data_IF_473304961723
#
_entry.id   IF_473304961723
#
_cell.length_a   1.000
_cell.length_b   1.000
_cell.length_c   1.000
_cell.angle_alpha   90.00
_cell.angle_beta   90.00
_cell.angle_gamma   90.00
#
_symmetry.space_group_name_H-M   'P 1'
#
loop_
_entity.id
_entity.type
_entity.pdbx_description
1 polymer ?
#
# COMPACT_ATOMS: atom_id res chain seq x y z
N UNK A 1 26.55 7.82 11.41
CA UNK A 1 25.87 6.99 10.72
C UNK A 1 24.47 6.63 10.38
N UNK A 2 24.39 5.91 8.96
CA UNK A 2 22.96 5.67 8.64
C UNK A 2 22.41 4.83 9.51
N UNK A 3 21.23 5.14 10.21
CA UNK A 3 20.60 3.80 11.12
C UNK A 3 19.16 3.98 10.49
N UNK A 4 18.42 2.43 10.19
CA UNK A 4 16.93 3.09 9.25
C UNK A 4 16.38 2.93 10.24
N UNK A 5 15.11 3.27 10.07
CA UNK A 5 14.09 3.92 10.53
C UNK A 5 13.37 2.91 11.06
N UNK A 6 12.66 2.82 12.28
CA UNK A 6 12.06 1.78 13.31
C UNK A 6 10.44 2.04 12.54
N UNK A 7 10.08 2.69 12.01
CA UNK A 7 8.64 3.30 12.01
C UNK A 7 9.12 2.68 10.33
N UNK A 8 9.39 3.26 9.89
CA UNK A 8 9.33 3.45 7.59
C UNK A 8 9.99 1.76 7.23
N UNK A 9 9.00 0.86 7.73
CA UNK A 9 9.69 -0.54 7.54
C UNK A 9 8.69 -1.21 6.22
N UNK A 10 7.83 -0.50 5.63
CA UNK A 10 7.16 -0.98 4.65
C UNK A 10 8.30 -1.22 2.88
N UNK A 11 8.28 -2.59 2.51
CA UNK A 11 8.70 -3.05 1.66
C UNK A 11 8.07 -3.70 0.84
N UNK A 12 8.12 -4.14 -0.66
CA UNK A 12 7.89 -4.49 -1.51
C UNK A 12 8.63 -5.61 -2.27
N UNK A 13 8.71 -7.00 -2.60
CA UNK A 13 9.18 -7.66 -3.17
C UNK A 13 9.00 -7.83 -4.79
N UNK A 14 9.77 -7.08 -5.47
CA UNK A 14 9.65 -6.58 -7.21
C UNK A 14 10.74 -7.85 -7.60
N UNK A 15 10.22 -8.53 -8.77
CA UNK A 15 11.10 -9.36 -9.44
C UNK A 15 10.23 -9.50 -10.70
N UNK A 16 12.20 -9.51 -11.56
CA UNK A 16 11.18 -10.10 -13.04
C UNK A 16 10.97 -11.33 -13.19
N UNK A 17 11.45 -12.73 -12.44
CA UNK A 17 11.19 -13.76 -12.34
C UNK A 17 9.88 -14.29 -12.61
N UNK A 18 9.19 -14.66 -13.28
CA UNK A 18 7.34 -15.37 -13.51
C UNK A 18 7.42 -15.79 -12.22
N UNK A 19 7.95 -16.97 -12.13
CA UNK A 19 7.88 -18.28 -10.89
C UNK A 19 7.97 -17.32 -9.82
N UNK A 20 8.89 -16.17 -9.67
CA UNK A 20 9.11 -15.51 -7.97
C UNK A 20 7.90 -14.68 -8.02
N UNK A 21 6.74 -14.06 -8.88
CA UNK A 21 5.67 -13.25 -8.70
C UNK A 21 5.11 -13.73 -7.47
N UNK A 22 4.94 -15.11 -6.91
CA UNK A 22 4.39 -15.30 -5.91
C UNK A 22 4.88 -15.37 -4.65
N UNK A 23 6.26 -15.36 -4.59
CA UNK A 23 7.00 -15.44 -3.65
C UNK A 23 7.31 -14.38 -2.85
N UNK A 24 7.01 -14.00 -1.60
CA UNK A 24 7.36 -13.10 -1.15
C UNK A 24 7.99 -13.18 0.30
N UNK A 25 9.82 -13.29 0.25
CA UNK A 25 10.36 -13.19 1.01
C UNK A 25 10.57 -12.25 2.20
N UNK A 26 10.41 -12.82 3.47
CA UNK A 26 10.94 -11.80 4.57
C UNK A 26 12.20 -11.39 4.78
N UNK A 27 12.66 -10.64 4.99
CA UNK A 27 13.93 -9.43 5.09
C UNK A 27 14.32 -9.68 6.65
N UNK A 28 15.40 -9.95 7.19
CA UNK A 28 16.01 -9.40 8.99
C UNK A 28 17.05 -8.78 8.39
N UNK A 29 16.47 -7.48 9.17
CA UNK A 29 17.42 -6.50 9.33
C UNK A 29 18.17 -6.74 10.99
N UNK A 30 19.32 -6.29 10.58
CA UNK A 30 20.07 -5.49 12.18
C UNK A 30 19.79 -4.34 12.31
N UNK A 31 19.66 -3.89 13.89
CA UNK A 31 20.32 -2.96 14.01
C UNK A 31 21.15 -2.47 14.67
N UNK A 32 21.78 -1.26 14.68
CA UNK A 32 23.03 -1.02 15.80
C UNK A 32 23.65 -1.28 17.20
N UNK A 33 21.82 -1.56 17.71
CA UNK A 33 21.92 -2.01 19.16
C UNK A 33 21.92 -3.03 19.13
N UNK A 34 22.03 -4.53 18.22
CA UNK A 34 21.92 -5.44 17.61
C UNK A 34 21.08 -6.62 18.01
N UNK A 35 19.39 -5.63 18.30
CA UNK A 35 18.28 -6.01 17.68
C UNK A 35 18.24 -6.60 16.23
N UNK A 36 17.92 -7.34 16.08
CA UNK A 36 16.85 -8.58 14.65
C UNK A 36 15.52 -8.19 14.63
N UNK A 37 14.78 -7.67 13.70
CA UNK A 37 13.99 -7.28 12.95
C UNK A 37 13.37 -8.59 12.22
N UNK A 38 12.54 -9.37 11.93
CA UNK A 38 11.89 -10.31 11.21
C UNK A 38 11.14 -9.09 10.24
N UNK A 39 10.79 -8.90 9.06
CA UNK A 39 9.93 -7.92 8.02
C UNK A 39 9.06 -8.57 7.28
N UNK A 40 8.55 -9.16 7.50
CA UNK A 40 7.44 -9.32 6.15
C UNK A 40 7.10 -8.34 4.66
N UNK A 41 7.07 -8.57 3.87
CA UNK A 41 6.39 -8.08 2.85
C UNK A 41 5.30 -7.75 2.20
N UNK A 42 4.76 -6.15 2.42
CA UNK A 42 3.38 -5.85 1.74
C UNK A 42 2.79 -6.00 0.23
N UNK A 43 1.74 -6.31 0.27
CA UNK A 43 1.06 -6.96 -0.88
C UNK A 43 0.98 -5.83 -1.95
N UNK A 44 0.90 -4.41 -1.19
CA UNK A 44 0.75 -3.19 -1.52
C UNK A 44 1.64 -2.19 -0.42
N UNK A 45 2.40 -1.50 -1.94
CA UNK A 45 3.10 0.04 -0.93
C UNK A 45 2.69 1.25 -1.27
N UNK A 46 2.19 2.14 -0.61
CA UNK A 46 2.16 3.53 -1.10
C UNK A 46 3.42 4.21 -1.27
N UNK A 47 4.00 4.13 -2.26
CA UNK A 47 4.74 5.68 -3.09
C UNK A 47 4.38 6.31 -3.77
N UNK A 48 4.82 7.87 -3.32
CA UNK A 48 4.38 9.27 -4.11
C UNK A 48 2.85 9.63 -4.09
N UNK A 49 2.12 8.92 -3.20
CA UNK A 49 0.58 8.72 -3.03
C UNK A 49 -0.03 7.76 -3.73
N UNK A 50 0.97 7.16 -5.15
CA UNK A 50 0.48 5.89 -5.62
C UNK A 50 0.54 4.66 -5.21
N UNK A 51 -0.47 3.44 -5.22
CA UNK A 51 -0.67 2.23 -4.33
C UNK A 51 0.31 1.25 -5.22
N UNK A 52 1.27 0.61 -5.42
CA UNK A 52 1.67 -0.20 -6.42
C UNK A 52 1.65 -1.78 -5.49
N UNK A 53 1.28 -2.50 -6.58
CA UNK A 53 1.32 -4.01 -6.04
C UNK A 53 2.95 -4.73 -6.37
N UNK A 54 2.68 -6.02 -6.22
CA UNK A 54 3.96 -6.19 -6.91
C UNK A 54 4.43 -6.80 -8.23
N UNK A 55 3.20 -6.42 -8.97
CA UNK A 55 3.11 -6.67 -10.24
C UNK A 55 3.51 -5.71 -11.40
N UNK A 56 3.04 -4.64 -10.09
CA UNK A 56 3.09 -3.26 -11.02
C UNK A 56 2.03 -3.31 -11.96
N UNK A 57 0.84 -3.89 -11.69
CA UNK A 57 -0.24 -3.67 -12.20
C UNK A 57 -1.38 -2.64 -12.29
N UNK A 58 -0.92 -2.02 -10.77
CA UNK A 58 -2.03 -0.29 -10.11
C UNK A 58 -3.16 -0.62 -9.67
N UNK A 59 -4.17 -1.90 -9.74
CA UNK A 59 -4.87 -2.46 -9.70
C UNK A 59 -5.43 -1.97 -8.44
N UNK A 60 -4.89 -2.28 -7.30
CA UNK A 60 -5.42 -1.57 -6.10
C UNK A 60 -4.97 -0.09 -6.04
N UNK A 61 -4.69 0.33 -6.80
CA UNK A 61 -4.41 2.19 -6.99
C UNK A 61 -6.21 2.69 -7.94
N UNK A 62 -6.34 1.70 -8.39
CA UNK A 62 -7.88 2.22 -9.35
C UNK A 62 -8.77 1.77 -8.30
N UNK A 63 -8.72 0.33 -7.89
CA UNK A 63 -9.53 0.49 -6.66
C UNK A 63 -9.75 1.21 -6.09
N UNK A 64 -8.98 1.83 -5.38
CA UNK A 64 -9.01 2.68 -4.08
C UNK A 64 -9.29 3.83 -4.68
N UNK A 65 -9.23 4.35 -5.73
CA UNK A 65 -9.64 5.57 -6.86
C UNK A 65 -11.08 5.76 -7.42
N UNK A 66 -11.64 4.40 -7.41
CA UNK A 66 -12.89 3.85 -7.99
C UNK A 66 -13.92 3.71 -6.12
N UNK A 67 -13.45 3.40 -5.40
CA UNK A 67 -14.07 3.55 -3.84
C UNK A 67 -14.38 5.05 -3.55
N UNK A 68 -13.50 6.05 -3.93
CA UNK A 68 -13.70 6.96 -3.39
C UNK A 68 -14.88 7.90 -3.85
N UNK A 69 -14.43 7.30 -5.16
CA UNK A 69 -15.73 8.11 -6.81
C UNK A 69 -16.55 7.80 -6.06
N UNK A 70 -17.45 6.45 -5.67
CA UNK A 70 -18.00 5.83 -5.55
C UNK A 70 -18.87 6.47 -4.29
N UNK A 71 -17.96 6.65 -2.71
CA UNK A 71 -18.34 7.36 -1.83
C UNK A 71 -18.90 8.74 -1.80
N UNK A 72 -18.25 9.40 -2.87
CA UNK A 72 -18.29 10.96 -2.82
C UNK A 72 -19.98 11.14 -4.01
N UNK A 73 -20.11 10.31 -4.87
CA UNK A 73 -21.11 10.10 -5.67
C UNK A 73 -22.52 9.54 -4.87
N UNK A 74 -22.10 8.45 -3.77
CA UNK A 74 -23.12 8.58 -2.48
C UNK A 74 -23.48 9.39 -2.07
N UNK A 75 -22.27 10.90 -1.29
CA UNK A 75 -23.16 11.49 -0.40
C UNK A 75 -23.37 12.93 -1.93
N UNK A 76 -23.43 12.94 -2.91
CA UNK A 76 -23.70 14.03 -4.05
C UNK A 76 -25.23 13.45 -4.00
N UNK A 77 -25.87 12.30 -4.43
CA UNK A 77 -26.53 11.73 -4.37
C UNK A 77 -27.82 11.96 -2.99
N UNK A 78 -27.42 11.81 -2.02
CA UNK A 78 -28.05 12.14 -0.63
C UNK A 78 -28.37 13.51 -0.48
N UNK A 79 -27.27 14.28 -0.85
CA UNK A 79 -27.11 15.64 -0.74
C UNK A 79 -28.43 16.65 -1.60
N UNK A 80 -28.60 16.09 -3.16
CA UNK A 80 -29.60 16.18 -4.19
C UNK A 80 -30.24 15.63 -3.50
N UNK A 81 -30.86 14.44 -2.84
CA UNK A 81 -32.04 14.14 -2.50
C UNK A 81 -32.65 14.80 -1.37
N UNK A 82 -31.74 15.64 -0.83
CA UNK A 82 -32.39 16.10 0.40
C UNK A 82 -33.09 17.85 0.49
N UNK A 83 -34.19 17.89 0.25
CA UNK A 83 -35.30 18.77 -0.06
C UNK A 83 -35.39 19.80 0.75
N UNK A 84 -34.75 19.76 2.43
CA UNK A 84 -34.32 20.76 3.00
C UNK A 84 -33.15 20.60 3.03
N UNK A 85 -31.70 21.18 3.18
CA UNK A 85 -30.86 20.52 2.90
C UNK A 85 -30.37 20.73 4.52
N UNK A 86 -28.94 20.47 5.33
CA UNK A 86 -28.38 20.11 6.41
C UNK A 86 -29.03 21.29 7.31
#
# INVERSE_FOLDING_TARGET
GLVIDKVKREFLHLTRRTRDKSISPSITLRSSDGTVAELQPQTTVKWLGVLFDRKLTFLEHVKSLADRAKTCLNAMKMLGNTVRGL
#
